data_IF_336348409914
#
_entry.id   IF_336348409914
#
_cell.length_a   1.000
_cell.length_b   1.000
_cell.length_c   1.000
_cell.angle_alpha   90.00
_cell.angle_beta   90.00
_cell.angle_gamma   90.00
#
_symmetry.space_group_name_H-M   'P 1'
#
loop_
_entity.id
_entity.type
_entity.pdbx_description
1 polymer ?
#
# COMPACT_ATOMS: atom_id res chain seq x y z
N UNK A 1 14.91 -17.44 -28.56
CA UNK A 1 15.20 -17.42 -27.63
C UNK A 1 14.03 -15.88 -27.38
N UNK A 2 13.19 -16.25 -27.41
CA UNK A 2 12.06 -14.91 -26.53
C UNK A 2 12.54 -14.92 -25.01
N UNK A 3 13.38 -13.70 -24.71
CA UNK A 3 14.12 -13.44 -23.71
C UNK A 3 12.61 -12.85 -22.59
N UNK A 4 11.97 -13.41 -22.16
CA UNK A 4 10.68 -12.79 -20.89
C UNK A 4 11.14 -11.82 -20.63
N UNK A 5 10.26 -10.36 -20.51
CA UNK A 5 10.72 -8.88 -20.66
C UNK A 5 10.44 -9.15 -19.10
N UNK A 6 11.20 -8.04 -18.44
CA UNK A 6 10.76 -7.67 -16.65
C UNK A 6 9.45 -7.09 -16.37
N UNK A 7 8.34 -6.98 -17.21
CA UNK A 7 6.98 -7.16 -16.67
C UNK A 7 6.57 -7.92 -17.09
N UNK A 8 6.87 -9.17 -17.42
CA UNK A 8 5.84 -10.75 -17.52
C UNK A 8 6.78 -11.11 -15.81
N UNK A 9 7.71 -11.08 -15.64
CA UNK A 9 8.20 -11.33 -14.11
C UNK A 9 7.67 -10.71 -13.42
N UNK A 10 7.24 -9.48 -13.14
CA UNK A 10 6.45 -8.48 -12.23
C UNK A 10 5.17 -9.48 -12.00
N UNK A 11 4.82 -9.17 -13.35
CA UNK A 11 3.16 -10.38 -13.23
C UNK A 11 2.89 -11.22 -12.43
N UNK A 12 3.63 -12.29 -12.80
CA UNK A 12 4.42 -13.43 -12.35
C UNK A 12 4.30 -13.36 -10.95
N UNK A 13 5.23 -12.93 -10.07
CA UNK A 13 5.29 -12.38 -9.17
C UNK A 13 4.08 -12.21 -8.42
N UNK A 14 3.87 -11.00 -8.72
CA UNK A 14 2.22 -10.89 -8.54
C UNK A 14 1.44 -11.51 -8.57
N UNK A 15 1.25 -12.51 -8.96
CA UNK A 15 0.48 -13.24 -9.34
C UNK A 15 0.69 -14.18 -8.07
N UNK A 16 1.56 -15.00 -7.36
CA UNK A 16 2.18 -15.64 -6.78
C UNK A 16 1.75 -15.01 -5.43
N UNK A 17 2.24 -13.69 -5.33
CA UNK A 17 2.09 -12.93 -3.96
C UNK A 17 0.40 -13.06 -3.44
N UNK A 18 -0.09 -12.86 -4.27
CA UNK A 18 -2.05 -12.81 -4.85
C UNK A 18 -2.22 -13.89 -3.99
N UNK A 19 -1.74 -14.93 -4.63
CA UNK A 19 -2.51 -16.34 -4.14
C UNK A 19 -2.32 -16.68 -2.85
N UNK A 20 -1.08 -16.15 -2.17
CA UNK A 20 -0.53 -16.65 -0.80
C UNK A 20 -1.06 -15.36 0.17
N UNK A 21 -1.54 -14.11 -0.25
CA UNK A 21 -2.12 -13.28 0.53
C UNK A 21 -3.17 -13.60 1.31
N UNK A 22 -3.64 -13.56 2.68
CA UNK A 22 -4.69 -13.44 3.51
C UNK A 22 -5.31 -12.31 3.52
N UNK A 23 -6.71 -12.48 3.20
CA UNK A 23 -7.94 -11.40 3.22
C UNK A 23 -8.16 -11.33 4.40
N UNK A 24 -8.23 -10.20 5.44
CA UNK A 24 -7.18 -8.41 5.04
C UNK A 24 -6.51 -9.05 5.17
N UNK A 25 -5.05 -8.24 3.96
CA UNK A 25 -3.65 -8.29 4.56
C UNK A 25 -2.98 -7.40 3.06
N UNK A 26 -1.49 -7.39 3.43
CA UNK A 26 -0.73 -7.02 2.46
C UNK A 26 0.72 -7.49 2.02
N UNK A 27 1.38 -7.54 1.42
CA UNK A 27 2.74 -8.14 1.40
C UNK A 27 3.48 -7.02 0.40
N UNK A 28 4.84 -7.27 0.46
CA UNK A 28 5.89 -6.58 -0.08
C UNK A 28 6.79 -7.07 -1.38
N UNK A 29 6.27 -6.98 -2.41
CA UNK A 29 7.60 -7.52 -3.49
C UNK A 29 8.96 -6.53 -3.90
N UNK A 30 9.75 -7.05 -3.98
CA UNK A 30 10.88 -6.81 -4.76
C UNK A 30 10.79 -6.43 -5.77
N UNK A 31 11.10 -5.01 -6.04
CA UNK A 31 11.76 -4.25 -7.50
C UNK A 31 12.97 -3.98 -7.14
N UNK A 32 13.61 -3.98 -8.45
CA UNK A 32 14.92 -3.55 -8.40
C UNK A 32 15.51 -1.95 -7.88
N UNK A 33 14.46 -1.40 -7.54
CA UNK A 33 14.97 -0.03 -7.06
C UNK A 33 13.70 0.79 -5.80
N UNK A 34 12.08 -0.14 -6.41
CA UNK A 34 10.90 0.21 -5.43
C UNK A 34 10.53 -1.13 -5.01
N UNK A 35 10.17 -0.79 -3.91
CA UNK A 35 9.01 -1.71 -3.06
C UNK A 35 7.69 -1.78 -3.94
N UNK A 36 6.96 -2.80 -4.22
CA UNK A 36 5.29 -3.04 -4.41
C UNK A 36 5.00 -3.27 -3.55
N UNK A 37 3.63 -3.06 -3.39
CA UNK A 37 3.16 -3.20 -2.00
C UNK A 37 1.59 -3.74 -2.92
N UNK A 38 1.24 -5.11 -2.45
CA UNK A 38 0.67 -5.85 -2.84
C UNK A 38 -0.44 -5.56 -1.48
N UNK A 39 -1.83 -5.12 -1.62
CA UNK A 39 -2.96 -5.18 -0.69
C UNK A 39 -4.46 -6.00 -0.93
N UNK A 40 -4.99 -6.10 -0.30
CA UNK A 40 -6.28 -7.18 -0.54
C UNK A 40 -6.87 -7.06 0.69
N UNK A 41 -8.59 -6.51 0.35
CA UNK A 41 -9.50 -6.65 1.46
C UNK A 41 -10.63 -7.41 0.70
N UNK A 42 -11.75 -7.17 1.65
CA UNK A 42 -12.82 -7.54 1.53
C UNK A 42 -13.73 -6.91 0.89
N UNK A 43 -13.77 -5.34 1.08
CA UNK A 43 -14.15 -4.51 -0.04
C UNK A 43 -12.99 -3.32 -0.68
N UNK A 44 -13.42 -2.63 -1.11
CA UNK A 44 -12.40 -1.85 -1.73
C UNK A 44 -11.77 -0.80 -0.50
N UNK A 45 -12.77 -0.48 0.73
CA UNK A 45 -11.91 0.73 1.90
C UNK A 45 -10.89 -0.08 2.20
N UNK A 46 -11.55 -1.65 2.73
CA UNK A 46 -10.94 -2.65 3.26
C UNK A 46 -8.89 -2.45 2.36
N UNK A 47 -9.55 -2.61 1.17
CA UNK A 47 -7.78 -3.18 0.47
C UNK A 47 -7.07 -1.35 0.53
N UNK A 48 -7.82 0.00 0.46
CA UNK A 48 -6.99 0.85 0.73
C UNK A 48 -6.37 1.26 1.77
N UNK A 49 -7.06 0.55 2.99
CA UNK A 49 -6.82 0.19 4.21
C UNK A 49 -5.27 -0.46 4.15
N UNK A 50 -4.97 -1.65 3.55
CA UNK A 50 -4.26 -2.73 3.99
C UNK A 50 -3.32 -1.78 2.99
N UNK A 51 -3.29 -1.33 1.69
CA UNK A 51 -2.52 -0.67 0.97
C UNK A 51 -1.57 0.54 1.98
N UNK A 52 -2.24 1.17 2.70
CA UNK A 52 -1.92 2.48 3.33
C UNK A 52 -1.12 1.45 4.60
N UNK A 53 -1.21 0.45 5.14
CA UNK A 53 -0.54 -0.79 6.49
C UNK A 53 0.29 -0.26 5.55
N UNK A 54 0.24 -1.25 4.31
CA UNK A 54 1.70 -1.92 3.38
C UNK A 54 2.98 -0.14 3.40
N UNK A 55 2.20 0.79 2.99
CA UNK A 55 3.21 1.70 2.87
C UNK A 55 3.63 2.23 4.39
N UNK A 56 3.14 2.44 5.57
CA UNK A 56 3.50 2.51 6.75
C UNK A 56 4.29 1.58 7.34
N UNK A 57 4.31 0.17 6.93
CA UNK A 57 4.98 -0.85 7.38
C UNK A 57 6.49 -0.88 6.89
N UNK A 58 7.14 0.04 5.64
CA UNK A 58 8.10 0.09 5.03
C UNK A 58 8.70 1.31 6.06
N UNK A 59 7.79 2.40 6.38
CA UNK A 59 8.24 3.52 7.13
C UNK A 59 8.42 3.21 8.78
N UNK A 60 7.97 2.43 9.38
CA UNK A 60 8.15 2.40 10.91
C UNK A 60 7.54 0.72 11.10
N UNK A 61 7.72 0.24 12.42
CA UNK A 61 6.30 -1.05 13.00
C UNK A 61 5.22 -0.11 13.37
N UNK A 62 4.41 -0.66 12.34
CA UNK A 62 2.77 0.14 12.74
C UNK A 62 2.73 -0.45 13.96
N UNK A 63 3.18 -1.87 14.09
CA UNK A 63 2.69 -2.60 15.73
C UNK A 63 3.25 -1.68 17.34
N UNK A 64 4.12 -0.66 16.76
CA UNK A 64 4.67 0.30 18.15
C UNK A 64 3.74 1.77 18.12
N UNK A 65 3.11 1.90 16.81
CA UNK A 65 2.44 2.94 17.07
C UNK A 65 1.39 3.39 18.37
N UNK A 66 1.35 3.92 18.82
CA UNK A 66 0.20 4.21 20.06
C UNK A 66 -0.56 5.02 19.31
N UNK A 67 -2.47 4.66 19.15
CA UNK A 67 -3.12 6.16 18.98
C UNK A 67 -3.11 6.97 19.73
N UNK A 68 -2.60 8.24 19.55
CA UNK A 68 -2.91 9.18 19.79
C UNK A 68 -3.62 10.11 19.67
N UNK A 69 -3.75 10.60 18.36
CA UNK A 69 -4.20 11.64 17.35
C UNK A 69 -5.23 10.87 16.77
N UNK A 70 -6.59 11.21 16.05
CA UNK A 70 -6.95 11.13 15.03
C UNK A 70 -7.43 11.73 14.05
N UNK A 71 -7.26 11.82 12.71
CA UNK A 71 -7.16 12.43 11.61
C UNK A 71 -8.41 12.23 10.69
N UNK A 72 -9.24 12.99 10.33
CA UNK A 72 -10.65 12.57 9.07
C UNK A 72 -9.67 13.30 7.73
N UNK A 73 -9.43 12.52 6.78
CA UNK A 73 -9.23 12.83 5.83
C UNK A 73 -10.20 12.49 4.63
N UNK A 74 -10.44 13.36 4.10
CA UNK A 74 -10.98 13.39 2.35
C UNK A 74 -10.22 13.72 1.55
N UNK A 75 -10.86 12.84 0.27
CA UNK A 75 -10.21 12.54 -1.03
C UNK A 75 -10.90 12.44 -2.28
N UNK A 76 -10.45 12.55 -3.19
CA UNK A 76 -11.31 12.41 -4.47
C UNK A 76 -10.75 12.09 -5.42
N UNK A 77 -10.64 11.20 -6.38
CA UNK A 77 -10.14 11.01 -7.65
C UNK A 77 -11.13 10.83 -8.69
N UNK A 78 -10.29 11.00 -9.94
CA UNK A 78 -11.10 10.68 -11.20
C UNK A 78 -11.44 9.59 -12.12
N UNK A 79 -10.64 8.21 -11.00
CA UNK A 79 -11.00 7.32 -10.86
C UNK A 79 -10.52 6.24 -10.16
N UNK A 80 -10.47 5.13 -10.22
CA UNK A 80 -9.34 4.09 -8.48
C UNK A 80 -8.01 4.43 -7.97
N UNK A 81 -7.63 4.45 -9.19
CA UNK A 81 -6.14 4.85 -9.55
C UNK A 81 -5.63 5.75 -8.52
N UNK A 82 -5.90 6.97 -9.25
CA UNK A 82 -5.96 8.13 -8.59
C UNK A 82 -6.28 8.73 -7.26
N UNK A 83 -7.77 8.26 -6.98
CA UNK A 83 -7.95 7.67 -5.67
C UNK A 83 -7.04 7.19 -4.66
N UNK A 84 -6.33 5.77 -4.93
CA UNK A 84 -5.80 5.59 -3.96
C UNK A 84 -4.59 5.91 -3.99
N UNK A 85 -4.18 7.16 -5.53
CA UNK A 85 -2.55 7.55 -5.11
C UNK A 85 -2.39 9.03 -3.94
N UNK A 86 -3.42 9.83 -4.31
CA UNK A 86 -4.19 10.84 -3.19
C UNK A 86 -4.36 10.32 -2.08
N UNK A 87 -4.71 9.40 -1.85
CA UNK A 87 -5.40 8.48 -0.27
C UNK A 87 -4.25 8.62 0.49
N UNK A 88 -3.17 7.79 -0.43
CA UNK A 88 -1.94 7.62 -0.04
C UNK A 88 -1.25 8.70 0.37
N UNK A 89 -0.76 9.60 -0.42
CA UNK A 89 -0.43 11.21 -0.47
C UNK A 89 -0.84 12.16 0.77
N UNK A 90 -2.15 11.93 0.72
CA UNK A 90 -2.39 13.09 1.94
C UNK A 90 -2.14 12.51 3.43
N UNK A 91 -2.08 10.89 3.67
CA UNK A 91 -1.39 9.87 4.69
C UNK A 91 0.05 10.67 4.57
N UNK A 92 0.68 10.30 4.31
CA UNK A 92 2.05 10.92 3.88
C UNK A 92 2.50 12.00 4.02
N UNK A 93 1.89 13.54 3.35
CA UNK A 93 1.86 14.56 3.66
C UNK A 93 1.48 14.98 5.12
N UNK A 94 0.71 14.53 6.24
CA UNK A 94 0.67 14.12 7.63
C UNK A 94 2.29 13.72 8.07
N UNK A 95 2.44 12.71 7.78
CA UNK A 95 3.86 12.07 8.06
C UNK A 95 5.13 13.18 7.90
N UNK A 96 5.23 13.81 6.74
CA UNK A 96 6.24 14.67 6.43
C UNK A 96 5.68 16.01 6.87
N UNK A 97 4.52 16.88 7.23
CA UNK A 97 4.31 18.02 8.05
C UNK A 97 4.39 17.72 9.05
N UNK A 98 3.57 16.84 9.96
CA UNK A 98 3.47 17.00 11.48
C UNK A 98 4.29 15.54 11.80
N UNK A 99 5.04 14.88 11.28
CA UNK A 99 5.72 13.74 12.11
C UNK A 99 4.58 12.31 12.57
N UNK A 100 3.80 12.65 11.92
CA UNK A 100 2.61 11.77 12.25
C UNK A 100 2.73 10.52 11.66
N UNK A 101 2.46 9.24 12.15
CA UNK A 101 2.21 7.43 11.20
C UNK A 101 0.76 6.75 12.09
N UNK A 102 0.61 6.51 11.39
CA UNK A 102 -0.87 5.67 11.18
C UNK A 102 -0.63 3.92 10.94
N UNK A 103 -1.85 4.01 11.71
CA UNK A 103 -1.35 1.92 11.95
C UNK A 103 -2.43 1.49 11.43
#
# INVERSE_FOLDING_TARGET
MSGEGPFEDIEKGLREVLTQLKCPGFAHAPHTADIIIVARGRSLEEAFEQAARGVYEIITDTNKVEPREERIIETSGVDLYQLLYRWIEDLLFYTDSEGLVFS
#
